data_IF_885589944065
#
_entry.id   IF_885589944065
#
_cell.length_a   1.000
_cell.length_b   1.000
_cell.length_c   1.000
_cell.angle_alpha   90.00
_cell.angle_beta   90.00
_cell.angle_gamma   90.00
#
_symmetry.space_group_name_H-M   'P 1'
#
loop_
_entity.id
_entity.type
_entity.pdbx_description
1 polymer ?
#
# COMPACT_ATOMS: atom_id res chain seq x y z
N UNK A 1 -13.14 25.21 11.94
CA UNK A 1 -11.82 24.98 12.68
C UNK A 1 -12.08 24.18 13.14
N UNK A 2 -11.65 22.82 13.90
CA UNK A 2 -11.96 21.70 14.25
C UNK A 2 -10.89 21.07 15.79
N UNK A 3 -11.42 22.72 16.45
CA UNK A 3 -10.46 22.60 17.81
C UNK A 3 -11.11 21.38 18.19
N UNK A 4 -9.97 20.40 18.72
CA UNK A 4 -10.24 19.43 19.85
C UNK A 4 -10.56 18.10 19.25
N UNK A 5 -10.67 18.24 18.14
CA UNK A 5 -11.43 16.60 17.29
C UNK A 5 -10.32 16.25 16.99
N UNK A 6 -9.87 14.66 16.66
CA UNK A 6 -8.60 14.30 16.61
C UNK A 6 -9.42 13.58 15.01
N UNK A 7 -8.12 13.61 13.90
CA UNK A 7 -8.74 13.50 12.61
C UNK A 7 -7.86 11.79 12.45
N UNK A 8 -8.48 11.18 12.05
CA UNK A 8 -8.25 9.81 11.51
C UNK A 8 -8.17 9.66 10.05
N UNK A 9 -7.18 9.30 9.10
CA UNK A 9 -7.21 9.10 7.61
C UNK A 9 -7.15 7.68 7.21
N UNK A 10 -8.30 7.34 6.56
CA UNK A 10 -7.92 5.55 6.38
C UNK A 10 -7.76 5.54 5.05
N UNK A 11 -6.74 4.87 4.45
CA UNK A 11 -6.19 4.47 3.24
C UNK A 11 -6.10 3.38 2.46
N UNK A 12 -7.63 2.95 1.81
CA UNK A 12 -7.51 1.84 1.05
C UNK A 12 -6.73 0.90 -0.13
N UNK A 13 -6.80 -0.11 -0.04
CA UNK A 13 -5.69 -1.13 -0.95
C UNK A 13 -6.81 -0.35 -2.51
N UNK A 14 -5.78 -0.49 -3.03
CA UNK A 14 -6.09 -0.75 -4.61
C UNK A 14 -4.94 -1.07 -5.83
N UNK A 15 -3.90 -1.19 -5.16
CA UNK A 15 -2.67 -1.41 -6.25
C UNK A 15 -2.53 -0.04 -7.10
N UNK A 16 -2.35 0.03 -8.20
CA UNK A 16 -2.16 1.02 -8.78
C UNK A 16 -2.71 2.52 -8.20
N UNK A 17 -4.58 2.07 -7.97
CA UNK A 17 -4.96 3.23 -8.02
C UNK A 17 -4.74 4.03 -6.63
N UNK A 18 -3.95 3.11 -6.03
CA UNK A 18 -3.87 4.39 -4.51
C UNK A 18 -3.02 4.98 -4.57
N UNK A 19 -2.46 5.29 -6.21
CA UNK A 19 -1.89 6.88 -6.23
C UNK A 19 -3.14 8.06 -5.84
N UNK A 20 -4.16 7.53 -6.36
CA UNK A 20 -5.31 8.46 -5.85
C UNK A 20 -4.94 9.00 -4.43
N UNK A 21 -4.53 8.80 -3.45
CA UNK A 21 -4.59 9.05 -2.02
C UNK A 21 -3.43 10.29 -1.82
N UNK A 22 -2.59 10.17 -3.14
CA UNK A 22 -1.41 11.17 -3.21
C UNK A 22 -2.38 12.66 -3.06
N UNK A 23 -3.07 12.64 -4.07
CA UNK A 23 -4.17 13.85 -4.43
C UNK A 23 -4.90 14.45 -3.16
N UNK A 24 -5.37 13.14 -2.73
CA UNK A 24 -6.78 13.57 -1.04
C UNK A 24 -5.18 13.97 -0.59
N UNK A 25 -4.07 13.74 -0.31
CA UNK A 25 -3.45 14.21 0.71
C UNK A 25 -2.69 15.53 0.45
N UNK A 26 -2.89 15.77 -0.87
CA UNK A 26 -2.47 17.66 -1.00
C UNK A 26 -3.58 18.73 -1.00
N UNK A 27 -5.13 17.71 -0.75
CA UNK A 27 -5.99 18.97 -0.81
C UNK A 27 -6.21 18.92 0.67
N UNK A 28 -5.96 18.01 1.38
CA UNK A 28 -5.99 18.13 3.08
C UNK A 28 -4.87 19.18 3.52
N UNK A 29 -3.72 18.70 3.09
CA UNK A 29 -2.80 19.90 3.30
C UNK A 29 -2.90 21.44 2.87
N UNK A 30 -3.57 21.32 1.66
CA UNK A 30 -3.50 22.68 1.24
C UNK A 30 -4.54 23.16 1.59
N UNK A 31 -5.53 22.81 2.89
CA UNK A 31 -6.23 23.15 3.56
C UNK A 31 -6.70 23.62 5.05
N UNK A 32 -5.09 22.87 5.50
CA UNK A 32 -4.75 23.13 7.13
C UNK A 32 -4.99 21.92 7.53
N UNK A 33 -5.50 20.57 7.13
CA UNK A 33 -6.06 19.63 7.91
C UNK A 33 -5.04 18.30 7.73
N UNK A 34 -4.20 17.92 8.93
CA UNK A 34 -3.25 17.02 9.16
C UNK A 34 -4.25 16.03 9.71
N UNK A 35 -3.82 14.96 9.92
CA UNK A 35 -4.68 13.82 10.02
C UNK A 35 -3.39 13.20 11.38
N UNK A 36 -4.28 13.10 12.56
CA UNK A 36 -3.40 12.58 14.01
C UNK A 36 -3.10 11.26 13.93
N UNK A 37 -3.42 10.39 12.95
CA UNK A 37 -3.16 9.07 12.83
C UNK A 37 -3.75 8.53 11.17
N UNK A 38 -2.55 7.68 10.71
CA UNK A 38 -3.18 7.28 9.35
C UNK A 38 -3.41 5.39 9.74
N UNK A 39 -4.27 4.85 8.59
CA UNK A 39 -4.01 3.56 8.60
C UNK A 39 -4.28 2.98 7.39
N UNK A 40 -3.99 2.28 7.07
CA UNK A 40 -3.70 1.94 5.42
C UNK A 40 -3.49 0.35 5.33
N UNK A 41 -4.06 0.15 4.04
CA UNK A 41 -3.92 -1.02 3.96
C UNK A 41 -3.38 -0.95 2.08
N UNK A 42 -2.62 -2.54 1.96
CA UNK A 42 -1.83 -2.77 0.55
C UNK A 42 -1.36 -1.32 -0.09
N UNK A 43 -2.03 -1.07 -0.96
CA UNK A 43 -1.14 0.44 -1.48
C UNK A 43 -1.85 1.66 -0.43
N UNK A 44 -2.76 2.00 0.17
CA UNK A 44 -2.65 2.64 1.08
C UNK A 44 -1.64 2.52 2.15
N UNK A 45 -1.67 1.33 2.57
CA UNK A 45 -0.28 1.27 3.74
C UNK A 45 1.24 1.81 3.21
N UNK A 46 1.58 1.42 2.02
CA UNK A 46 2.21 2.22 1.28
C UNK A 46 2.51 3.67 1.14
N UNK A 47 1.39 4.16 0.86
CA UNK A 47 1.53 5.44 1.03
C UNK A 47 1.22 6.08 2.50
N UNK A 48 0.56 5.78 3.03
CA UNK A 48 0.39 6.22 4.59
C UNK A 48 1.71 6.33 5.03
N UNK A 49 2.79 4.85 4.58
CA UNK A 49 4.44 4.86 5.73
C UNK A 49 5.00 6.15 5.01
N UNK A 50 4.84 6.55 3.34
CA UNK A 50 5.81 7.82 3.12
C UNK A 50 4.86 8.58 3.61
N UNK A 51 3.83 9.08 3.91
CA UNK A 51 3.25 10.42 4.46
C UNK A 51 3.42 10.41 5.34
N UNK A 52 3.21 9.34 6.75
CA UNK A 52 3.80 9.20 8.58
C UNK A 52 5.16 9.50 8.02
N UNK A 53 6.07 8.85 7.31
CA UNK A 53 7.48 9.01 7.50
C UNK A 53 7.81 10.72 7.50
N UNK A 54 7.37 11.24 6.02
CA UNK A 54 7.88 12.89 5.33
C UNK A 54 6.99 13.83 6.04
N UNK A 55 5.86 13.50 6.39
CA UNK A 55 4.61 14.86 6.46
C UNK A 55 4.39 15.93 5.08
N UNK A 56 4.57 15.50 4.24
CA UNK A 56 4.32 15.99 3.11
C UNK A 56 3.96 15.68 2.14
N UNK A 57 3.08 15.91 1.41
CA UNK A 57 2.06 15.77 0.70
C UNK A 57 3.16 15.54 -1.05
N UNK A 58 4.16 16.73 -0.95
CA UNK A 58 4.49 16.87 -2.49
C UNK A 58 5.43 15.83 -2.44
N UNK A 59 6.48 15.73 -1.05
CA UNK A 59 7.71 15.10 -1.18
C UNK A 59 6.73 13.24 -1.66
N UNK A 60 6.02 12.87 -1.01
CA UNK A 60 5.04 11.73 -1.53
C UNK A 60 5.47 11.90 -2.79
N UNK A 61 4.38 12.69 -3.46
CA UNK A 61 4.27 12.46 -5.16
C UNK A 61 5.71 12.40 -5.56
N UNK A 62 6.63 13.19 -5.25
CA UNK A 62 7.79 13.20 -6.00
C UNK A 62 8.40 11.79 -6.17
N UNK A 63 8.33 11.59 -4.70
CA UNK A 63 9.25 9.69 -4.20
C UNK A 63 8.34 9.25 -5.19
N UNK A 64 7.47 8.93 -5.35
CA UNK A 64 6.29 7.93 -6.16
C UNK A 64 6.42 8.17 -7.28
N UNK A 65 6.71 9.22 -8.04
CA UNK A 65 6.44 9.38 -9.62
C UNK A 65 8.41 8.68 -9.58
N UNK A 66 9.14 8.84 -9.02
CA UNK A 66 10.20 8.56 -9.27
C UNK A 66 10.57 6.80 -9.33
N UNK A 67 9.79 6.27 -8.35
CA UNK A 67 9.53 4.92 -8.28
C UNK A 67 8.76 4.58 -8.92
N UNK A 68 8.04 5.20 -10.00
CA UNK A 68 7.03 4.13 -10.87
C UNK A 68 7.88 4.41 -12.36
N UNK A 69 8.86 5.59 -12.46
CA UNK A 69 9.73 5.58 -13.73
C UNK A 69 10.79 4.44 -13.55
N UNK A 70 11.07 4.12 -12.55
CA UNK A 70 12.72 3.69 -12.23
C UNK A 70 12.32 1.93 -13.11
N UNK A 71 13.18 1.33 -12.92
CA UNK A 71 13.45 0.13 -13.89
C UNK A 71 13.03 -0.78 -12.93
N UNK A 72 13.25 -0.49 -11.32
CA UNK A 72 12.88 -1.35 -10.19
C UNK A 72 11.39 -1.77 -10.30
N UNK A 73 10.65 -0.62 -10.50
CA UNK A 73 9.02 -0.82 -11.13
C UNK A 73 8.72 -1.88 -11.90
N UNK A 74 9.38 -1.50 -13.08
CA UNK A 74 8.90 -2.63 -14.09
C UNK A 74 9.10 -3.84 -14.02
N UNK A 75 10.47 -4.21 -13.06
CA UNK A 75 10.57 -5.54 -12.76
C UNK A 75 9.03 -6.41 -11.33
N UNK A 76 8.52 -4.91 -11.06
CA UNK A 76 7.18 -5.68 -9.92
C UNK A 76 6.27 -6.43 -11.00
N UNK A 77 6.19 -6.12 -12.22
CA UNK A 77 5.59 -7.14 -12.84
C UNK A 77 3.76 -6.04 -13.37
N UNK A 78 3.74 -5.23 -12.69
CA UNK A 78 2.88 -4.02 -13.01
C UNK A 78 2.55 -4.07 -14.47
N UNK A 79 3.07 -4.04 -14.81
CA UNK A 79 3.33 -3.35 -16.52
C UNK A 79 2.37 -4.44 -17.42
N UNK A 80 2.34 -6.04 -16.96
CA UNK A 80 1.55 -6.86 -17.75
C UNK A 80 0.14 -6.18 -17.36
N UNK A 81 -0.41 -5.47 -15.94
CA UNK A 81 -1.49 -5.41 -15.64
C UNK A 81 -2.24 -4.26 -16.56
N UNK A 82 -1.39 -3.21 -17.24
CA UNK A 82 -1.47 -2.07 -17.74
C UNK A 82 -1.77 -2.00 -19.09
N UNK A 83 -1.63 -3.35 -19.76
CA UNK A 83 -1.84 -3.27 -21.40
C UNK A 83 -3.22 -4.09 -21.54
N UNK A 84 -4.39 -4.41 -21.00
CA UNK A 84 -5.10 -4.65 -21.39
C UNK A 84 -6.44 -3.88 -21.97
N UNK A 85 -6.27 -3.53 -23.21
CA UNK A 85 -7.24 -2.85 -23.28
C UNK A 85 -8.82 -3.51 -23.47
N UNK A 86 -9.53 -3.31 -22.93
CA UNK A 86 -10.72 -3.91 -23.11
C UNK A 86 -12.13 -3.71 -21.77
N UNK A 87 -12.99 -3.57 -22.16
CA UNK A 87 -14.53 -2.65 -21.52
C UNK A 87 -14.76 -3.95 -20.41
N UNK A 88 -14.15 -4.30 -20.01
CA UNK A 88 -14.69 -4.68 -18.31
C UNK A 88 -13.62 -4.48 -17.34
N UNK A 89 -14.25 -3.65 -16.32
CA UNK A 89 -13.50 -2.97 -15.17
C UNK A 89 -12.32 -4.05 -14.78
N UNK A 90 -10.75 -3.47 -14.60
CA UNK A 90 -9.87 -3.56 -14.00
C UNK A 90 -10.16 -4.91 -12.94
N UNK A 91 -11.11 -4.15 -12.36
CA UNK A 91 -11.11 -4.68 -11.00
C UNK A 91 -11.81 -5.95 -10.84
N UNK A 92 -13.00 -6.18 -12.04
CA UNK A 92 -13.47 -7.09 -12.00
C UNK A 92 -12.68 -8.61 -12.98
N UNK A 93 -12.07 -8.31 -13.56
CA UNK A 93 -10.68 -9.13 -14.10
C UNK A 93 -9.91 -9.57 -12.96
N UNK A 94 -9.26 -8.42 -12.07
CA UNK A 94 -8.75 -9.02 -11.10
C UNK A 94 -9.17 -9.53 -10.25
N UNK A 95 -10.42 -9.34 -9.89
CA UNK A 95 -10.96 -10.29 -8.82
C UNK A 95 -11.69 -11.86 -9.39
N UNK A 96 -11.97 -11.46 -10.94
CA UNK A 96 -12.09 -12.83 -11.23
C UNK A 96 -10.75 -13.77 -11.52
N UNK A 97 -9.78 -13.03 -11.78
CA UNK A 97 -8.58 -14.07 -11.71
C UNK A 97 -8.06 -14.29 -10.54
N UNK A 98 -7.98 -13.49 -9.48
CA UNK A 98 -8.17 -14.07 -8.29
C UNK A 98 -8.94 -15.10 -7.73
N UNK A 99 -10.16 -14.97 -8.21
CA UNK A 99 -11.31 -16.15 -7.33
C UNK A 99 -10.88 -17.67 -8.72
N UNK A 100 -10.27 -17.45 -9.38
CA UNK A 100 -10.22 -18.31 -10.30
C UNK A 100 -9.28 -18.86 -9.60
N UNK A 101 -7.95 -18.21 -9.37
CA UNK A 101 -6.68 -18.69 -9.07
C UNK A 101 -6.51 -19.33 -7.52
N UNK A 102 -7.83 -18.81 -6.85
CA UNK A 102 -7.76 -19.30 -5.34
C UNK A 102 -8.28 -20.32 -5.47
N UNK A 103 -8.87 -20.73 -6.26
CA UNK A 103 -9.50 -22.67 -6.23
C UNK A 103 -8.28 -22.98 -7.30
N UNK A 104 -7.47 -22.22 -8.16
CA UNK A 104 -6.12 -23.53 -8.34
C UNK A 104 -5.25 -23.50 -7.54
N UNK A 105 -5.27 -22.60 -6.29
CA UNK A 105 -4.13 -22.36 -5.00
C UNK A 105 -4.38 -23.79 -4.21
N UNK A 106 -5.40 -23.88 -4.20
CA UNK A 106 -5.61 -24.94 -2.66
C UNK A 106 -4.99 -25.97 -3.27
N UNK A 107 -4.83 -26.38 -4.57
CA UNK A 107 -3.77 -27.44 -5.54
C UNK A 107 -2.47 -27.12 -5.79
N UNK A 108 -2.23 -25.92 -5.43
CA UNK A 108 -0.43 -26.04 -5.94
C UNK A 108 0.22 -24.60 -4.85
N UNK A 109 1.39 -25.41 -4.71
CA UNK A 109 2.43 -24.97 -3.31
C UNK A 109 3.24 -23.56 -4.20
N UNK A 110 2.61 -22.31 -4.24
CA UNK A 110 3.12 -21.78 -5.04
C UNK A 110 2.64 -19.99 -3.70
N UNK A 111 3.75 -19.58 -3.28
CA UNK A 111 3.93 -18.49 -1.81
C UNK A 111 3.54 -17.00 -2.01
N UNK A 112 3.50 -16.34 -3.67
CA UNK A 112 3.69 -15.02 -3.63
C UNK A 112 3.27 -14.75 -5.31
N UNK A 113 2.44 -13.47 -5.37
CA UNK A 113 2.86 -12.73 -7.14
C UNK A 113 3.28 -11.88 -7.29
N UNK A 114 4.19 -11.30 -6.44
CA UNK A 114 5.33 -10.47 -6.15
C UNK A 114 6.41 -10.99 -5.20
N UNK A 115 7.70 -11.28 -5.82
CA UNK A 115 8.48 -11.94 -4.60
C UNK A 115 8.42 -10.59 -3.28
N UNK A 116 8.29 -11.00 -2.14
CA UNK A 116 8.10 -10.08 -0.88
C UNK A 116 9.63 -9.44 -0.53
N UNK A 117 10.80 -10.05 -1.34
CA UNK A 117 12.17 -9.48 -1.50
C UNK A 117 11.97 -7.78 -2.59
N UNK A 118 11.26 -8.10 -3.70
CA UNK A 118 10.97 -7.01 -4.32
C UNK A 118 10.21 -5.63 -3.40
N UNK A 119 8.88 -6.60 -2.83
CA UNK A 119 8.04 -5.59 -2.07
C UNK A 119 8.72 -4.68 -1.33
N UNK A 120 9.52 -5.48 -0.12
CA UNK A 120 10.60 -4.95 0.82
C UNK A 120 11.59 -4.27 -0.01
N UNK A 121 12.49 -4.13 -0.89
CA UNK A 121 13.31 -3.41 -1.73
C UNK A 121 12.47 -1.81 -2.42
N UNK A 122 11.10 -2.20 -2.72
CA UNK A 122 10.69 -0.97 -3.31
C UNK A 122 10.05 -0.10 -1.74
N UNK A 123 9.32 -0.55 -0.94
CA UNK A 123 9.10 0.44 0.50
C UNK A 123 10.05 1.02 1.04
N UNK A 124 11.58 -0.10 1.23
CA UNK A 124 12.77 0.73 1.76
C UNK A 124 13.33 1.83 0.38
N UNK A 125 13.20 2.29 -0.78
CA UNK A 125 13.64 3.11 -1.37
C UNK A 125 12.85 4.10 -1.26
N UNK A 126 11.19 3.73 -1.00
CA UNK A 126 9.85 4.62 -0.40
C UNK A 126 10.40 5.54 0.90
N UNK A 127 10.53 5.26 1.79
CA UNK A 127 10.66 5.49 3.09
C UNK A 127 11.79 4.74 3.98
N UNK A 128 12.59 3.99 3.74
CA UNK A 128 13.63 3.53 4.30
C UNK A 128 13.85 2.34 5.10
N UNK A 129 14.84 2.02 5.77
CA UNK A 129 14.26 0.94 6.97
C UNK A 129 14.03 1.75 8.11
N UNK A 130 12.58 1.71 8.26
CA UNK A 130 11.97 2.52 9.34
C UNK A 130 11.31 1.87 10.42
N UNK A 131 11.46 1.54 11.85
CA UNK A 131 10.13 1.34 12.46
C UNK A 131 9.00 2.10 12.94
N UNK A 132 7.86 1.69 13.51
CA UNK A 132 6.48 2.44 13.17
C UNK A 132 6.87 3.62 14.56
N UNK A 133 7.94 3.17 15.39
CA UNK A 133 8.63 4.61 16.06
C UNK A 133 9.13 5.59 16.11
N UNK A 134 9.31 5.84 14.42
CA UNK A 134 10.41 6.72 13.53
C UNK A 134 9.42 7.75 12.80
N UNK A 135 8.26 7.16 13.02
CA UNK A 135 7.43 8.06 11.80
C UNK A 135 6.63 9.24 12.76
N UNK A 136 6.38 10.43 11.94
CA UNK A 136 5.92 11.93 12.45
C UNK A 136 4.57 11.57 12.87
N UNK A 137 3.80 10.71 12.30
CA UNK A 137 1.99 10.46 12.38
C UNK A 137 1.92 8.91 12.94
N UNK A 138 1.49 8.66 13.90
CA UNK A 138 1.08 7.46 13.78
C UNK A 138 0.19 6.44 12.60
N UNK A 139 0.70 5.73 12.06
CA UNK A 139 0.37 4.94 11.32
C UNK A 139 -0.23 3.17 11.41
N UNK A 140 -1.14 2.85 11.19
CA UNK A 140 -1.83 1.27 11.58
C UNK A 140 -1.63 1.07 10.13
N UNK A 141 -1.14 -0.25 10.29
CA UNK A 141 -1.57 -1.35 8.43
C UNK A 141 -2.19 -2.64 8.94
N UNK A 142 -3.12 -2.47 8.11
CA UNK A 142 -3.60 -3.54 8.07
C UNK A 142 -3.60 -5.04 7.73
N UNK A 143 -3.28 -6.09 7.95
CA UNK A 143 -2.92 -7.03 7.14
C UNK A 143 -4.15 -8.44 7.23
N UNK A 144 -4.41 -9.54 6.65
CA UNK A 144 -5.07 -11.03 7.10
C UNK A 144 -4.49 -11.76 7.66
N UNK A 145 -4.77 -12.24 8.69
CA UNK A 145 -4.43 -13.51 9.19
C UNK A 145 -4.92 -14.73 8.10
N UNK A 146 -4.31 -15.63 7.31
CA UNK A 146 -4.75 -16.49 6.50
C UNK A 146 -5.12 -17.98 6.88
N UNK A 147 -4.73 -17.76 8.11
CA UNK A 147 -5.13 -19.57 8.65
C UNK A 147 -6.46 -19.03 9.41
N UNK A 148 -7.11 -17.99 10.38
CA UNK A 148 -7.93 -17.57 10.96
C UNK A 148 -8.72 -16.89 9.96
N UNK A 149 -8.56 -16.17 9.34
CA UNK A 149 -8.90 -15.03 8.25
C UNK A 149 -9.62 -13.63 9.51
N UNK A 150 -8.48 -13.72 10.00
CA UNK A 150 -8.73 -12.55 10.63
C UNK A 150 -7.94 -11.02 10.44
N UNK A 151 -8.37 -10.16 10.61
CA UNK A 151 -7.76 -8.83 10.70
C UNK A 151 -6.64 -8.98 11.61
N UNK A 152 -5.56 -8.29 11.31
CA UNK A 152 -4.66 -7.74 12.30
C UNK A 152 -4.23 -6.78 11.74
N UNK A 153 -3.92 -5.45 12.45
CA UNK A 153 -3.45 -4.25 12.56
C UNK A 153 -2.03 -4.29 13.44
N UNK A 154 -1.08 -3.97 12.32
CA UNK A 154 0.41 -3.57 13.12
C UNK A 154 0.25 -2.29 13.67
N UNK A 155 0.94 -1.70 14.52
CA UNK A 155 1.14 -0.25 14.68
C UNK A 155 2.30 0.10 15.86
N UNK A 156 3.44 -1.04 15.70
CA UNK A 156 4.58 -0.69 16.54
C UNK A 156 5.59 -1.93 15.53
N UNK A 157 6.94 -2.16 15.59
CA UNK A 157 8.48 -3.00 14.82
C UNK A 157 8.40 -2.44 13.66
N UNK A 158 8.81 -3.44 12.74
CA UNK A 158 9.60 -3.01 11.91
C UNK A 158 8.10 -2.57 10.98
N UNK A 159 8.15 -1.73 10.26
CA UNK A 159 7.34 -1.14 9.10
C UNK A 159 7.64 -1.84 7.87
N UNK A 160 8.49 -1.80 7.39
CA UNK A 160 8.46 -2.58 5.88
C UNK A 160 8.14 -4.37 6.19
N UNK A 161 8.50 -4.80 6.89
CA UNK A 161 7.40 -5.54 7.22
C UNK A 161 6.20 -5.93 7.09
N UNK A 162 5.53 -4.95 7.76
CA UNK A 162 4.22 -4.89 7.85
C UNK A 162 3.33 -4.30 6.94
N UNK A 163 4.19 -3.11 5.99
CA UNK A 163 3.96 -3.09 4.50
C UNK A 163 3.58 -4.17 3.51
N UNK A 164 4.74 -4.95 3.34
CA UNK A 164 4.84 -6.23 2.73
C UNK A 164 3.90 -6.88 2.92
N UNK A 165 3.87 -7.78 4.40
CA UNK A 165 2.37 -8.22 4.66
C UNK A 165 1.09 -7.48 4.27
N UNK A 166 0.79 -6.65 4.50
CA UNK A 166 -0.41 -5.80 3.79
C UNK A 166 -0.32 -5.49 2.25
N UNK A 167 0.91 -5.79 1.85
CA UNK A 167 0.68 -5.96 0.59
C UNK A 167 1.25 -7.11 -0.21
N UNK A 168 1.03 -7.96 0.20
CA UNK A 168 1.44 -9.54 -0.27
C UNK A 168 -0.23 -9.91 -0.39
N UNK A 169 -0.33 -10.48 -1.50
CA UNK A 169 -1.18 -11.46 -2.24
C UNK A 169 -1.01 -13.17 -2.06
N UNK A 170 -1.49 -13.69 -1.10
CA UNK A 170 -0.95 -15.14 -1.48
C UNK A 170 -1.89 -15.92 -2.98
N UNK A 171 -1.18 -16.64 -3.42
CA UNK A 171 -1.49 -17.48 -4.63
C UNK A 171 -1.12 -16.54 -6.09
N UNK A 172 -0.09 -15.62 -5.40
CA UNK A 172 0.08 -14.88 -6.52
C UNK A 172 1.93 -15.34 -6.47
#
# INVERSE_FOLDING_TARGET
MYKGLKIGLALGGGGARGACHIGVLKVLEANGIVPDIVAGTSAGSMIGAMYASHHNAKVVESKYLEHIQSENFNELGFRYIANSEEDESIFSQIMKQIKNQYVLMVSSNRKSIVKNERLAKAAEILFGSKQFSDLKIPLLVTTTDLMSGNSIIYKSGNLIDAVVQSSSIPGF
#
